data_IF_851172530253
#
_entry.id   IF_851172530253
#
_cell.length_a   1.000
_cell.length_b   1.000
_cell.length_c   1.000
_cell.angle_alpha   90.00
_cell.angle_beta   90.00
_cell.angle_gamma   90.00
#
_symmetry.space_group_name_H-M   'P 1'
#
loop_
_entity.id
_entity.type
_entity.pdbx_description
1 polymer ?
#
# COMPACT_ATOMS: atom_id res chain seq x y z
N UNK A 1 3.48 17.44 -12.85
CA UNK A 1 2.12 17.70 -12.16
C UNK A 1 0.89 17.24 -11.07
N UNK A 2 0.30 16.53 -11.93
CA UNK A 2 -0.62 15.86 -11.81
C UNK A 2 -0.61 14.64 -10.57
N UNK A 3 0.21 14.17 -10.64
CA UNK A 3 0.64 12.39 -10.41
C UNK A 3 1.23 12.92 -9.06
N UNK A 4 2.20 13.93 -8.60
CA UNK A 4 3.36 14.72 -8.01
C UNK A 4 1.80 15.10 -7.03
N UNK A 5 0.93 16.27 -7.06
CA UNK A 5 -0.15 16.18 -6.33
C UNK A 5 -0.77 15.30 -6.10
N UNK A 6 -0.84 14.45 -6.75
CA UNK A 6 -1.64 13.10 -6.18
C UNK A 6 -1.23 11.95 -5.24
N UNK A 7 -0.12 11.62 -5.42
CA UNK A 7 0.88 11.79 -4.59
C UNK A 7 1.35 12.12 -3.11
N UNK A 8 1.41 13.69 -2.92
CA UNK A 8 1.31 14.88 -2.07
C UNK A 8 0.05 14.28 -1.18
N UNK A 9 -1.20 14.16 -2.00
CA UNK A 9 -2.02 14.19 -1.08
C UNK A 9 -2.26 12.78 -0.46
N UNK A 10 -2.33 11.89 -1.37
CA UNK A 10 -2.13 10.36 -0.87
C UNK A 10 -0.84 10.00 0.23
N UNK A 11 -0.03 10.61 0.56
CA UNK A 11 0.70 10.83 1.70
C UNK A 11 0.00 10.96 2.99
N UNK A 12 -0.12 12.50 2.53
CA UNK A 12 -1.49 13.17 3.35
C UNK A 12 -2.39 12.64 4.15
N UNK A 13 -2.96 11.81 3.28
CA UNK A 13 -4.17 11.10 3.60
C UNK A 13 -3.70 9.93 4.34
N UNK A 14 -2.91 9.09 3.84
CA UNK A 14 -2.52 7.80 4.44
C UNK A 14 -1.49 8.30 5.81
N UNK A 15 -1.05 9.52 6.26
CA UNK A 15 -0.06 9.89 7.13
C UNK A 15 -1.51 10.19 7.72
N UNK A 16 -2.55 10.79 7.72
CA UNK A 16 -3.55 11.40 8.75
C UNK A 16 -4.37 10.49 9.22
N UNK A 17 -4.54 9.15 9.11
CA UNK A 17 -5.12 7.48 9.51
C UNK A 17 -4.34 7.17 10.34
N UNK A 18 -2.95 7.24 9.78
CA UNK A 18 -1.81 6.79 10.79
C UNK A 18 -1.71 7.58 12.04
N UNK A 19 -1.82 9.07 12.28
CA UNK A 19 -1.51 9.12 13.26
C UNK A 19 -0.43 10.48 13.38
N UNK A 20 -0.76 11.76 13.35
CA UNK A 20 0.06 12.91 13.44
C UNK A 20 0.87 13.40 14.53
N UNK A 21 0.99 12.40 15.64
CA UNK A 21 2.05 12.70 16.70
C UNK A 21 3.40 11.61 16.38
N UNK A 22 3.67 10.93 15.38
CA UNK A 22 4.48 10.47 15.39
C UNK A 22 5.63 10.93 14.12
N UNK A 23 7.18 11.38 14.94
CA UNK A 23 8.10 11.94 13.96
C UNK A 23 8.33 11.45 12.56
N UNK A 24 8.60 12.27 11.65
CA UNK A 24 8.95 11.25 10.45
C UNK A 24 8.15 10.50 9.23
N UNK A 25 7.14 9.91 9.98
CA UNK A 25 5.78 9.20 9.37
C UNK A 25 5.68 9.95 7.84
N UNK A 26 5.37 11.25 7.22
CA UNK A 26 5.61 11.32 6.21
C UNK A 26 6.56 10.73 5.25
N UNK A 27 7.96 11.08 5.70
CA UNK A 27 8.84 10.97 4.74
C UNK A 27 8.93 9.75 4.34
N UNK A 28 8.46 8.19 5.25
CA UNK A 28 8.61 7.07 5.51
C UNK A 28 7.39 7.02 4.06
N UNK A 29 5.63 7.09 4.91
CA UNK A 29 4.86 7.12 4.16
C UNK A 29 5.13 7.68 2.72
N UNK A 30 5.66 8.27 2.51
CA UNK A 30 5.88 9.23 1.37
C UNK A 30 7.42 8.05 -0.04
N UNK A 31 8.07 7.74 1.16
CA UNK A 31 9.25 6.97 -0.21
C UNK A 31 8.12 5.65 -0.18
N UNK A 32 7.79 5.51 0.57
CA UNK A 32 7.25 3.68 0.23
C UNK A 32 6.24 3.57 -0.30
N UNK A 33 5.25 4.91 -0.97
CA UNK A 33 4.07 5.12 -1.45
C UNK A 33 4.78 5.26 -2.99
N UNK A 34 5.76 6.23 -3.33
CA UNK A 34 6.38 6.62 -4.10
C UNK A 34 7.10 5.44 -4.60
N UNK A 35 7.98 4.59 -4.17
CA UNK A 35 8.82 3.17 -4.64
C UNK A 35 7.93 2.66 -5.41
N UNK A 36 6.92 1.93 -4.29
CA UNK A 36 6.01 1.12 -4.78
C UNK A 36 4.98 1.35 -6.51
N UNK A 37 4.50 2.63 -6.15
CA UNK A 37 3.99 3.02 -7.45
C UNK A 37 5.06 3.03 -8.03
N UNK A 38 6.01 3.83 -8.05
CA UNK A 38 6.82 3.77 -9.52
C UNK A 38 7.63 2.53 -9.99
N UNK A 39 7.53 1.48 -9.27
CA UNK A 39 8.28 0.24 -9.83
C UNK A 39 7.13 -0.30 -10.07
N UNK A 40 6.01 -0.70 -9.56
CA UNK A 40 4.55 -1.12 -9.83
C UNK A 40 4.28 -0.65 -11.52
N UNK A 41 4.10 0.37 -11.63
CA UNK A 41 3.51 1.30 -12.72
C UNK A 41 4.86 1.21 -13.98
N UNK A 42 5.61 1.54 -13.30
CA UNK A 42 7.17 1.64 -14.74
C UNK A 42 7.23 -0.02 -15.26
N UNK A 43 6.87 -1.15 -13.98
CA UNK A 43 6.83 -2.51 -14.41
C UNK A 43 6.00 -2.45 -15.53
N UNK A 44 5.02 -2.33 -15.49
CA UNK A 44 3.29 -2.49 -15.92
C UNK A 44 3.48 -1.67 -17.38
N UNK A 45 4.13 -0.75 -17.06
CA UNK A 45 4.26 0.09 -19.17
C UNK A 45 5.39 -0.42 -19.41
N UNK A 46 6.37 -0.77 -18.77
CA UNK A 46 7.61 -1.20 -19.94
C UNK A 46 7.99 -2.30 -20.44
N UNK A 47 7.29 -3.22 -19.33
CA UNK A 47 7.10 -4.97 -19.51
C UNK A 47 5.90 -5.38 -20.04
N UNK A 48 4.51 -5.00 -20.20
CA UNK A 48 3.53 -5.60 -20.30
C UNK A 48 2.84 -4.78 -21.38
N UNK A 49 2.64 -3.48 -21.45
CA UNK A 49 1.35 -2.69 -21.81
C UNK A 49 2.36 -2.46 -23.47
N UNK A 50 3.78 -2.26 -23.19
CA UNK A 50 4.72 -1.53 -24.11
C UNK A 50 4.11 -0.64 -25.38
N UNK A 51 3.79 0.65 -24.68
CA UNK A 51 3.40 1.70 -25.53
C UNK A 51 4.27 2.26 -26.74
N UNK A 52 3.82 2.63 -27.81
CA UNK A 52 5.11 3.61 -28.60
C UNK A 52 5.29 4.54 -27.75
N UNK A 53 4.82 5.40 -27.12
CA UNK A 53 5.37 6.62 -26.35
C UNK A 53 5.48 5.96 -24.53
N UNK A 54 6.32 5.72 -23.38
CA UNK A 54 6.56 4.89 -22.16
C UNK A 54 5.81 6.05 -21.45
N UNK A 55 6.05 7.57 -21.74
CA UNK A 55 5.38 8.44 -20.97
C UNK A 55 3.94 8.81 -21.71
N UNK A 56 3.24 8.10 -22.06
CA UNK A 56 1.80 8.94 -22.96
C UNK A 56 0.87 8.74 -21.65
N UNK A 57 0.67 10.20 -21.20
CA UNK A 57 -0.53 10.99 -20.24
C UNK A 57 -1.68 9.62 -20.41
N UNK A 58 -2.11 9.22 -21.10
CA UNK A 58 -3.79 8.36 -21.49
C UNK A 58 -3.37 7.10 -20.81
N UNK A 59 -2.16 7.00 -20.22
CA UNK A 59 -1.93 4.96 -19.97
C UNK A 59 -1.16 5.86 -18.12
N UNK A 60 -0.15 6.62 -18.38
CA UNK A 60 0.58 7.03 -17.32
C UNK A 60 -0.30 7.55 -15.88
N UNK A 61 -1.18 8.81 -16.12
CA UNK A 61 -1.91 9.35 -15.39
C UNK A 61 -3.14 7.92 -14.53
N UNK A 62 -3.83 7.70 -15.50
CA UNK A 62 -5.13 6.59 -14.80
C UNK A 62 -4.77 5.22 -14.51
N UNK A 63 -3.75 4.69 -14.79
CA UNK A 63 -2.55 3.58 -13.65
C UNK A 63 -1.97 4.25 -12.65
N UNK A 64 -1.45 5.58 -13.05
CA UNK A 64 -0.52 6.01 -11.69
C UNK A 64 -1.83 6.20 -9.99
N UNK A 65 -3.23 6.83 -10.80
CA UNK A 65 -4.27 7.49 -10.06
C UNK A 65 -4.79 5.76 -9.37
N UNK A 66 -4.79 5.20 -10.00
CA UNK A 66 -5.20 3.57 -9.24
C UNK A 66 -4.58 3.40 -8.18
N UNK A 67 -3.11 2.98 -8.80
CA UNK A 67 -2.10 2.34 -7.48
C UNK A 67 -2.03 3.57 -6.55
N UNK A 68 -1.89 4.88 -6.68
CA UNK A 68 -1.89 5.37 -5.08
C UNK A 68 -3.27 5.35 -4.74
N UNK A 69 -3.98 5.06 -5.17
CA UNK A 69 -5.75 5.16 -4.60
C UNK A 69 -5.28 4.13 -3.46
N UNK A 70 -4.81 2.94 -4.28
CA UNK A 70 -5.00 1.62 -3.48
C UNK A 70 -3.83 1.61 -2.84
N UNK A 71 -2.75 1.79 -2.57
CA UNK A 71 -1.44 1.83 -1.93
C UNK A 71 -1.53 2.80 -0.79
N UNK A 72 -2.41 3.96 -0.82
CA UNK A 72 -2.83 4.97 0.05
C UNK A 72 -3.49 4.15 1.03
N UNK A 73 -4.74 3.64 0.71
CA UNK A 73 -5.78 2.54 1.67
C UNK A 73 -4.94 1.87 2.42
N UNK A 74 -4.24 0.90 1.99
CA UNK A 74 -3.61 -0.40 2.58
C UNK A 74 -2.93 0.69 3.10
N UNK A 75 -2.06 1.15 2.90
CA UNK A 75 -0.76 1.81 3.83
C UNK A 75 -2.00 2.68 4.66
N UNK A 76 -2.77 3.26 5.02
CA UNK A 76 -3.04 4.00 6.18
C UNK A 76 -3.75 2.96 6.85
N UNK A 77 -4.48 1.71 6.51
CA UNK A 77 -5.09 0.19 7.41
C UNK A 77 -4.19 -0.24 8.20
N UNK A 78 -3.42 -0.72 7.43
CA UNK A 78 -1.75 -1.17 8.08
C UNK A 78 -1.09 -0.17 9.16
N UNK A 79 -0.88 0.83 9.06
CA UNK A 79 0.02 1.87 9.33
C UNK A 79 -1.29 1.77 10.96
N UNK A 80 -2.24 2.68 10.56
CA UNK A 80 -3.13 2.41 11.76
C UNK A 80 -2.85 1.41 12.60
N UNK A 81 -3.75 0.42 12.22
CA UNK A 81 -3.86 -1.47 13.05
C UNK A 81 -2.06 -1.58 13.71
N UNK A 82 -0.93 -1.13 12.88
CA UNK A 82 0.05 -1.11 13.85
C UNK A 82 0.65 -0.41 14.86
N UNK A 83 -0.04 0.77 14.40
CA UNK A 83 0.57 2.03 15.82
C UNK A 83 -0.54 1.48 16.55
N UNK A 84 -1.76 1.54 16.62
CA UNK A 84 -2.81 0.81 17.65
C UNK A 84 -2.48 -0.67 18.61
N UNK A 85 -1.92 -1.37 17.27
CA UNK A 85 -1.58 -2.79 18.45
C UNK A 85 -0.43 -2.38 19.23
N UNK A 86 0.59 -2.03 18.99
CA UNK A 86 1.78 -1.71 19.39
C UNK A 86 1.43 -0.54 20.67
N UNK A 87 0.69 0.22 20.81
CA UNK A 87 -0.06 1.33 21.79
C UNK A 87 -0.65 0.59 22.63
N UNK A 88 -1.60 -0.57 22.33
CA UNK A 88 -2.59 -1.40 22.87
C UNK A 88 -1.68 -2.82 23.97
N UNK A 89 -0.62 -2.89 23.41
CA UNK A 89 0.01 -4.47 23.72
C UNK A 89 1.64 -3.59 24.10
N UNK A 90 1.08 -2.40 24.67
CA UNK A 90 3.04 -1.94 25.30
C UNK A 90 2.98 -3.18 26.11
N UNK A 91 2.96 -3.48 27.03
CA UNK A 91 3.37 -4.04 28.45
C UNK A 91 3.89 -5.51 27.85
N UNK A 92 2.92 -6.40 27.29
CA UNK A 92 4.04 -7.53 26.18
C UNK A 92 5.02 -7.43 25.65
N UNK A 93 4.50 -6.62 24.87
CA UNK A 93 6.38 -5.94 24.16
C UNK A 93 7.68 -5.48 24.69
N UNK A 94 6.92 -4.70 26.02
CA UNK A 94 8.33 -5.40 26.95
C UNK A 94 8.76 -6.05 28.10
N UNK A 95 6.99 -7.10 28.30
CA UNK A 95 7.73 -8.18 28.41
C UNK A 95 8.58 -9.04 27.71
N UNK A 96 8.47 -9.06 26.17
CA UNK A 96 9.38 -10.18 25.46
C UNK A 96 10.66 -9.30 25.27
N UNK A 97 10.50 -7.93 25.09
CA UNK A 97 11.65 -7.13 25.29
C UNK A 97 13.40 -7.63 26.72
N UNK A 98 12.13 -7.79 27.93
CA UNK A 98 13.08 -8.19 29.21
C UNK A 98 13.32 -9.31 29.00
N UNK A 99 12.81 -10.05 28.23
CA UNK A 99 13.03 -11.75 27.90
C UNK A 99 14.03 -11.86 27.15
N UNK A 100 14.59 -10.89 26.42
CA UNK A 100 15.62 -10.85 25.71
C UNK A 100 15.12 -10.80 24.10
N UNK A 101 13.95 -10.99 23.86
CA UNK A 101 13.28 -10.50 22.38
C UNK A 101 14.51 -9.23 21.58
N UNK A 102 14.44 -9.44 20.34
CA UNK A 102 15.28 -8.42 19.96
C UNK A 102 13.69 -7.63 19.48
N UNK A 103 13.53 -6.07 19.52
CA UNK A 103 12.70 -5.72 19.13
C UNK A 103 12.27 -5.86 17.56
N UNK A 104 12.62 -6.44 16.65
CA UNK A 104 11.71 -6.72 15.43
C UNK A 104 11.37 -8.07 15.89
N UNK A 105 11.52 -9.17 16.67
CA UNK A 105 11.03 -10.10 17.35
C UNK A 105 9.30 -9.73 17.82
N UNK A 106 9.32 -8.93 19.08
CA UNK A 106 8.55 -8.34 19.93
C UNK A 106 7.51 -7.92 18.82
N UNK A 107 7.32 -7.23 17.70
CA UNK A 107 6.60 -6.11 17.12
C UNK A 107 6.19 -7.46 15.80
N UNK A 108 6.65 -8.78 15.82
CA UNK A 108 6.53 -9.83 14.09
C UNK A 108 5.09 -9.81 14.08
N UNK A 109 4.61 -10.35 14.89
CA UNK A 109 3.33 -10.94 14.97
C UNK A 109 2.23 -9.43 14.86
N UNK A 110 2.42 -8.20 15.41
CA UNK A 110 1.43 -6.98 15.29
C UNK A 110 1.76 -6.73 13.81
N UNK A 111 3.12 -6.91 13.42
CA UNK A 111 3.37 -6.21 12.19
C UNK A 111 2.50 -6.96 11.12
N UNK A 112 2.69 -8.57 11.09
CA UNK A 112 2.21 -9.76 10.32
C UNK A 112 0.70 -9.08 10.49
N UNK A 113 0.04 -9.49 11.48
CA UNK A 113 -1.40 -9.14 11.49
C UNK A 113 -2.03 -7.39 10.84
N UNK A 114 -0.97 -6.53 10.96
CA UNK A 114 -1.17 -5.13 10.01
C UNK A 114 -1.24 -5.43 8.59
N UNK A 115 -0.22 -6.09 7.94
CA UNK A 115 -0.13 -6.48 6.66
C UNK A 115 -1.36 -7.01 6.66
N UNK A 116 -1.63 -7.86 6.76
CA UNK A 116 -2.97 -8.64 6.63
C UNK A 116 -4.14 -7.53 6.78
N UNK A 117 -4.12 -7.23 7.58
CA UNK A 117 -5.47 -5.64 7.73
C UNK A 117 -5.32 -5.01 6.19
N UNK A 118 -4.15 -4.71 6.08
CA UNK A 118 -4.09 -3.34 4.78
C UNK A 118 -4.42 -4.43 3.30
N UNK A 119 -4.16 -5.75 3.27
CA UNK A 119 -4.57 -6.48 2.17
C UNK A 119 -5.87 -7.10 2.18
N UNK A 120 -6.55 -7.18 2.88
CA UNK A 120 -8.44 -7.42 3.50
C UNK A 120 -8.70 -6.92 2.29
N UNK A 121 -8.99 -5.46 1.86
CA UNK A 121 -9.62 -4.76 1.09
C UNK A 121 -9.59 -5.09 -0.16
N UNK A 122 -8.22 -5.75 -1.03
CA UNK A 122 -7.69 -5.75 -2.31
C UNK A 122 -7.89 -7.05 -2.47
N UNK A 123 -7.84 -7.96 -1.70
CA UNK A 123 -8.21 -9.52 -1.57
C UNK A 123 -9.89 -9.84 -2.21
N UNK A 124 -10.53 -8.53 -0.64
CA UNK A 124 -12.14 -8.67 -1.20
C UNK A 124 -12.60 -8.30 -2.50
N UNK A 125 -11.95 -7.59 -2.98
CA UNK A 125 -12.39 -6.62 -4.10
C UNK A 125 -12.18 -8.03 -5.51
N UNK A 126 -10.37 -8.50 -5.39
CA UNK A 126 -10.26 -9.73 -6.21
C UNK A 126 -11.35 -10.74 -6.19
N UNK A 127 -11.60 -11.40 -5.15
CA UNK A 127 -12.44 -12.39 -4.84
C UNK A 127 -14.32 -12.19 -5.76
N UNK A 128 -14.35 -10.94 -5.61
CA UNK A 128 -15.76 -10.76 -6.20
C UNK A 128 -15.60 -10.05 -7.45
N UNK A 129 -15.09 -9.33 -8.26
CA UNK A 129 -14.93 -8.93 -9.29
C UNK A 129 -15.35 -10.21 -10.41
N UNK A 130 -16.05 -9.80 -11.42
CA UNK A 130 -16.11 -10.56 -12.66
C UNK A 130 -17.71 -11.19 -11.68
N UNK A 131 -17.76 -11.41 -10.39
CA UNK A 131 -18.92 -12.63 -9.87
C UNK A 131 -20.33 -11.59 -9.56
N UNK A 132 -19.80 -10.27 -8.92
CA UNK A 132 -20.65 -9.40 -8.54
C UNK A 132 -20.98 -7.78 -9.54
N UNK A 133 -19.84 -7.91 -10.05
CA UNK A 133 -19.61 -6.42 -10.65
C UNK A 133 -18.31 -5.97 -11.60
N UNK A 134 -18.87 -5.75 -12.72
CA UNK A 134 -17.04 -5.92 -13.11
C UNK A 134 -16.57 -4.02 -12.75
N UNK A 135 -15.30 -4.50 -12.89
CA UNK A 135 -14.93 -2.69 -12.64
C UNK A 135 -15.28 -1.93 -13.40
N UNK A 136 -15.17 -1.05 -12.93
CA UNK A 136 -15.31 0.59 -14.25
C UNK A 136 -14.76 0.79 -15.29
N UNK A 137 -13.36 0.58 -15.37
CA UNK A 137 -12.32 0.70 -16.61
C UNK A 137 -12.46 -1.07 -17.39
N UNK A 138 -13.01 -2.21 -16.88
CA UNK A 138 -13.37 -3.12 -17.56
C UNK A 138 -14.93 -2.82 -18.70
N UNK A 139 -15.94 -2.33 -17.68
CA UNK A 139 -17.00 -2.14 -18.11
C UNK A 139 -16.93 -0.50 -19.02
N UNK A 140 -15.97 0.35 -18.91
CA UNK A 140 -15.71 1.02 -19.73
C UNK A 140 -15.40 0.80 -21.38
N UNK A 141 -14.25 -0.23 -21.48
CA UNK A 141 -13.76 -0.80 -22.29
C UNK A 141 -14.64 -1.64 -23.27
N UNK A 142 -15.83 -2.41 -22.73
CA UNK A 142 -16.55 -3.04 -23.18
C UNK A 142 -18.23 -2.31 -23.47
N UNK A 143 -18.14 -1.39 -22.73
CA UNK A 143 -19.27 0.24 -23.53
C UNK A 143 -18.57 1.04 -25.08
N UNK A 144 -16.98 0.53 -25.01
CA UNK A 144 -16.53 1.42 -26.10
C UNK A 144 -16.30 0.54 -27.33
N UNK A 145 -16.69 -0.95 -27.25
CA UNK A 145 -16.64 -2.08 -28.17
C UNK A 145 -15.67 -3.02 -28.28
N UNK A 146 -14.48 -3.05 -27.03
CA UNK A 146 -13.33 -3.87 -26.63
C UNK A 146 -14.32 -5.21 -26.91
N UNK A 147 -13.49 -6.00 -27.31
CA UNK A 147 -13.98 -7.73 -27.02
C UNK A 147 -13.48 -8.06 -25.45
N UNK A 148 -14.89 -8.73 -24.91
CA UNK A 148 -14.77 -8.95 -23.60
C UNK A 148 -13.55 -9.80 -22.79
N UNK A 149 -13.36 -10.45 -23.71
CA UNK A 149 -11.91 -11.18 -23.62
C UNK A 149 -11.01 -10.75 -23.31
N UNK A 150 -10.42 -9.95 -24.15
CA UNK A 150 -9.38 -8.36 -23.96
C UNK A 150 -9.72 -8.02 -23.03
N UNK A 151 -10.63 -7.34 -22.59
CA UNK A 151 -10.98 -6.26 -21.46
C UNK A 151 -10.80 -6.96 -19.94
N UNK A 152 -11.58 -8.18 -19.73
CA UNK A 152 -10.96 -9.20 -18.84
C UNK A 152 -9.74 -9.21 -18.57
N UNK A 153 -8.74 -9.78 -19.43
CA UNK A 153 -7.23 -10.17 -19.67
C UNK A 153 -6.63 -8.77 -19.33
N UNK A 154 -6.39 -7.38 -19.72
CA UNK A 154 -6.36 -6.21 -18.97
C UNK A 154 -6.93 -5.92 -17.41
N UNK A 155 -7.86 -6.66 -16.84
CA UNK A 155 -8.13 -6.24 -15.98
C UNK A 155 -7.77 -7.41 -14.89
N UNK A 156 -7.73 -8.46 -14.97
CA UNK A 156 -6.28 -9.81 -14.06
C UNK A 156 -5.03 -8.84 -14.30
N UNK A 157 -4.50 -8.44 -15.08
CA UNK A 157 -3.18 -7.39 -15.29
C UNK A 157 -3.46 -6.78 -14.26
N UNK A 158 -4.28 -6.14 -14.36
CA UNK A 158 -4.29 -4.66 -13.18
C UNK A 158 -4.58 -5.54 -11.85
N UNK A 159 -5.17 -6.08 -11.41
CA UNK A 159 -5.21 -6.60 -10.23
C UNK A 159 -4.07 -7.31 -9.24
N UNK A 160 -3.74 -8.15 -10.25
CA UNK A 160 -2.21 -8.53 -10.02
C UNK A 160 -1.17 -7.15 -9.81
N UNK A 161 -1.09 -6.01 -10.62
CA UNK A 161 -0.58 -5.08 -10.20
C UNK A 161 -0.58 -3.77 -9.31
N UNK A 162 -1.85 -3.76 -8.88
CA UNK A 162 -2.38 -3.79 -7.63
C UNK A 162 -2.34 -4.60 -5.94
N UNK A 163 -2.20 -5.34 -6.54
CA UNK A 163 -2.10 -6.25 -4.91
C UNK A 163 -0.28 -6.22 -5.00
N UNK A 164 0.33 -6.48 -5.95
CA UNK A 164 1.98 -6.09 -5.66
C UNK A 164 2.30 -4.94 -5.41
N UNK A 165 1.90 -3.90 -5.47
CA UNK A 165 1.89 -2.69 -5.35
C UNK A 165 1.74 -2.44 -3.77
N UNK A 166 0.45 -2.30 -3.29
CA UNK A 166 -0.01 -2.57 -1.87
C UNK A 166 0.51 -3.84 -1.08
N UNK A 167 0.93 -4.65 -1.73
CA UNK A 167 1.92 -5.35 -0.54
C UNK A 167 3.18 -5.11 0.18
N UNK A 168 3.52 -4.70 -1.46
CA UNK A 168 5.27 -3.86 -1.23
C UNK A 168 5.32 -3.13 -0.49
N UNK A 169 4.13 -1.84 -0.62
CA UNK A 169 3.76 -0.46 0.26
C UNK A 169 3.83 -0.96 1.47
N UNK A 170 2.60 -1.52 1.79
CA UNK A 170 2.25 -2.22 3.48
C UNK A 170 3.41 -2.60 4.34
N UNK A 171 4.31 -4.05 3.45
CA UNK A 171 5.44 -4.12 4.00
C UNK A 171 6.37 -3.31 3.75
N UNK A 172 6.90 -2.21 3.00
CA UNK A 172 7.84 -0.85 3.67
C UNK A 172 7.32 -0.07 4.53
N UNK A 173 5.99 0.25 4.54
CA UNK A 173 5.77 1.22 5.70
C UNK A 173 5.95 0.56 6.72
N UNK A 174 4.98 -0.74 7.05
CA UNK A 174 4.80 -1.32 8.89
C UNK A 174 6.33 -2.06 8.78
N UNK A 175 7.60 -2.18 8.15
CA UNK A 175 8.89 -2.40 8.27
C UNK A 175 9.62 -0.71 9.08
N UNK A 176 9.51 0.16 7.85
CA UNK A 176 9.74 1.60 8.49
C UNK A 176 9.11 1.68 10.31
N UNK A 177 7.99 1.83 10.31
CA UNK A 177 7.02 2.21 10.59
C UNK A 177 7.54 1.47 12.48
N UNK A 178 7.60 -0.04 12.44
CA UNK A 178 8.67 -0.71 13.46
C UNK A 178 9.12 -0.17 14.00
N UNK A 179 10.72 0.36 12.88
CA UNK A 179 11.64 0.62 13.07
C UNK A 179 12.10 2.52 14.08
N UNK A 180 10.53 3.11 13.83
CA UNK A 180 10.67 4.41 14.53
C UNK A 180 10.37 4.27 15.96
N UNK A 181 9.43 3.30 16.33
CA UNK A 181 9.09 2.73 17.72
C UNK A 181 9.92 2.21 18.36
N UNK A 182 11.33 2.22 17.92
CA UNK A 182 12.24 1.45 18.87
C UNK A 182 14.03 2.54 19.17
N UNK A 183 14.04 2.87 19.70
CA UNK A 183 15.45 3.68 20.18
C UNK A 183 16.92 2.87 20.02
N UNK A 184 17.80 3.01 19.84
CA UNK A 184 19.25 2.59 19.73
C UNK A 184 19.59 1.87 20.76
N UNK A 185 18.58 1.69 22.02
CA UNK A 185 18.80 1.23 23.03
C UNK A 185 17.98 -0.08 23.34
N UNK A 186 17.32 -0.24 22.16
CA UNK A 186 16.04 -0.89 21.93
C UNK A 186 14.91 -0.70 22.91
N UNK A 187 14.62 0.02 23.30
CA UNK A 187 13.36 0.76 24.40
C UNK A 187 12.48 1.34 23.36
N UNK A 188 10.86 0.64 23.96
CA UNK A 188 9.53 1.06 23.09
C UNK A 188 9.68 2.19 23.75
N UNK A 189 9.60 3.91 22.16
CA UNK A 189 9.09 5.27 22.49
C UNK A 189 7.65 4.89 21.58
N UNK A 190 6.68 5.42 22.38
CA UNK A 190 5.69 5.28 21.96
C UNK A 190 5.72 7.16 22.08
N UNK A 191 5.01 7.94 21.04
CA UNK A 191 4.86 9.23 21.24
C UNK A 191 3.43 9.77 21.75
#
# INVERSE_FOLDING_TARGET
GLLVLMLAIATIVARNRIGKKIPHVSSLVFGSIFFSTTLSVSYTIVLIIQPEIWYSPQYLIPLGAIVLGQVMNGTAIAGERLVSAISNSRQEIETHLSLGATPQQSVAAYRQDAIRAGLIPTTNSMMVIGLVGLPSLMSGQLLSGIDALNAASYQILIMLMLVFANLLTTLLVTQGLARQFFNAQAQLRIP
#
